data_IF_455314929174
#
_entry.id   IF_455314929174
#
_cell.length_a   1.000
_cell.length_b   1.000
_cell.length_c   1.000
_cell.angle_alpha   90.00
_cell.angle_beta   90.00
_cell.angle_gamma   90.00
#
_symmetry.space_group_name_H-M   'P 1'
#
loop_
_entity.id
_entity.type
_entity.pdbx_description
1 polymer ?
#
# COMPACT_ATOMS: atom_id res chain seq x y z
N UNK A 1 13.85 -20.52 11.79
CA UNK A 1 13.50 -18.99 11.70
C UNK A 1 12.47 -18.35 10.80
N UNK A 2 11.97 -17.58 11.14
CA UNK A 2 11.14 -17.11 10.12
C UNK A 2 12.31 -16.64 9.19
N UNK A 3 12.18 -16.78 8.07
CA UNK A 3 12.47 -16.19 6.51
C UNK A 3 12.24 -15.00 6.51
N UNK A 4 13.19 -13.94 6.34
CA UNK A 4 12.40 -12.55 5.75
C UNK A 4 11.87 -12.48 5.05
N UNK A 5 10.66 -12.15 4.62
CA UNK A 5 9.68 -11.68 3.37
C UNK A 5 10.28 -10.98 2.19
N UNK A 6 10.61 -9.74 3.10
CA UNK A 6 11.13 -8.56 1.56
C UNK A 6 12.46 -9.19 1.54
N UNK A 7 12.95 -8.94 0.34
CA UNK A 7 14.51 -8.66 -0.32
C UNK A 7 15.11 -7.00 -0.23
N UNK A 8 16.32 -6.97 -0.63
CA UNK A 8 16.86 -5.65 -1.22
C UNK A 8 15.63 -5.24 -2.48
N UNK A 9 15.64 -5.83 -2.78
CA UNK A 9 14.33 -5.42 -4.59
C UNK A 9 13.25 -4.94 -4.09
N UNK A 10 13.00 -5.25 -2.81
CA UNK A 10 11.01 -5.14 -2.39
C UNK A 10 10.91 -3.51 -1.91
N UNK A 11 10.01 -3.15 -2.38
CA UNK A 11 10.18 -1.27 -2.11
C UNK A 11 10.15 -1.58 -0.21
N UNK A 12 10.28 -0.23 0.41
CA UNK A 12 10.43 -0.43 2.17
C UNK A 12 8.24 -0.28 2.25
N UNK A 13 7.54 -1.12 2.67
CA UNK A 13 6.54 -1.40 3.29
C UNK A 13 5.46 -0.33 3.04
N UNK A 14 6.05 0.78 3.83
CA UNK A 14 5.39 2.13 3.79
C UNK A 14 5.99 3.21 2.95
N UNK A 15 4.83 3.72 2.42
CA UNK A 15 5.34 5.00 1.84
C UNK A 15 4.83 5.99 2.51
N UNK A 16 5.69 7.38 2.35
CA UNK A 16 5.74 8.49 3.44
C UNK A 16 5.99 10.12 2.81
N UNK A 17 4.93 10.61 2.59
CA UNK A 17 5.16 11.92 2.04
C UNK A 17 4.72 13.35 3.13
N UNK A 18 5.18 14.48 3.36
CA UNK A 18 4.95 15.64 3.98
C UNK A 18 5.37 15.04 5.26
N UNK A 19 5.89 14.28 5.79
CA UNK A 19 6.24 13.86 7.14
C UNK A 19 6.86 15.14 7.93
N UNK A 20 5.99 15.70 8.87
CA UNK A 20 6.23 17.08 9.70
C UNK A 20 5.71 18.25 9.01
N UNK A 21 4.65 17.97 8.48
CA UNK A 21 3.92 19.20 7.62
C UNK A 21 3.19 19.52 9.42
N UNK A 22 2.78 21.30 9.64
CA UNK A 22 1.70 21.39 10.54
C UNK A 22 -0.03 21.00 10.27
N UNK A 23 0.21 20.30 8.64
CA UNK A 23 -1.69 20.35 8.78
C UNK A 23 -2.15 19.60 10.00
N UNK A 24 -3.61 20.14 9.96
CA UNK A 24 -3.95 19.56 11.06
C UNK A 24 -5.13 18.09 10.40
N UNK A 25 -4.77 17.78 9.22
CA UNK A 25 -5.32 16.63 8.23
C UNK A 25 -4.03 15.10 8.13
N UNK A 26 -4.37 14.19 8.48
CA UNK A 26 -3.57 13.02 8.57
C UNK A 26 -4.05 12.21 6.97
N UNK A 27 -3.66 12.02 5.80
CA UNK A 27 -4.09 11.26 4.69
C UNK A 27 -3.61 9.78 4.57
N UNK A 28 -4.48 8.55 5.18
CA UNK A 28 -4.13 7.29 4.77
C UNK A 28 -4.83 6.16 3.35
N UNK A 29 -3.50 6.02 2.82
CA UNK A 29 -4.09 4.79 2.16
C UNK A 29 -3.74 3.39 2.07
N UNK A 30 -4.09 2.58 2.90
CA UNK A 30 -3.85 1.11 2.90
C UNK A 30 -4.06 0.02 1.74
N UNK A 31 -4.77 1.04 0.56
CA UNK A 31 -4.95 0.37 -1.17
C UNK A 31 -4.06 0.92 -1.64
N UNK A 32 -3.46 1.48 -1.71
CA UNK A 32 -2.49 2.07 -2.59
C UNK A 32 -1.60 1.71 -3.87
N UNK A 33 -1.45 0.85 -2.84
CA UNK A 33 -0.22 0.21 -3.47
C UNK A 33 -0.79 -1.04 -4.33
N UNK A 34 0.02 -1.71 -5.34
CA UNK A 34 -0.18 -2.93 -5.95
C UNK A 34 1.00 -4.09 -6.17
N UNK A 35 2.31 -3.89 -5.22
CA UNK A 35 3.11 -4.54 -5.34
C UNK A 35 3.47 -5.79 -4.94
N UNK A 36 3.93 -6.70 -4.97
CA UNK A 36 4.10 -8.17 -4.97
C UNK A 36 5.59 -8.40 -4.03
N UNK A 37 5.58 -9.10 -2.92
CA UNK A 37 7.11 -9.43 -3.05
C UNK A 37 7.29 -10.28 -3.29
N UNK A 38 8.57 -10.17 -3.91
CA UNK A 38 9.60 -11.20 -4.37
C UNK A 38 9.41 -12.37 -4.42
N UNK A 39 9.06 -13.00 -3.15
CA UNK A 39 9.45 -14.24 -2.81
C UNK A 39 8.45 -14.85 -2.55
N UNK A 40 7.25 -13.99 -2.92
CA UNK A 40 5.44 -14.13 -3.21
C UNK A 40 5.30 -14.97 -4.65
N UNK A 41 6.30 -14.19 -5.59
CA UNK A 41 5.70 -14.41 -7.24
C UNK A 41 4.68 -13.46 -7.63
N UNK A 42 3.78 -14.27 -8.18
CA UNK A 42 2.60 -13.37 -8.83
C UNK A 42 1.48 -14.03 -7.67
N UNK A 43 1.55 -14.26 -6.86
CA UNK A 43 0.14 -15.00 -5.83
C UNK A 43 -0.49 -16.01 -6.66
N UNK A 44 -0.11 -16.42 -7.04
CA UNK A 44 -0.84 -17.82 -8.17
C UNK A 44 -2.27 -16.74 -9.10
N UNK A 45 -2.20 -15.45 -9.41
CA UNK A 45 -3.10 -14.72 -9.94
C UNK A 45 -2.17 -14.25 -11.45
N UNK A 46 -3.24 -14.08 -12.06
CA UNK A 46 -3.08 -13.26 -13.17
C UNK A 46 -2.61 -11.49 -13.27
N UNK A 47 -1.70 -11.04 -13.82
CA UNK A 47 -1.51 -9.74 -13.68
C UNK A 47 -3.02 -8.97 -13.87
N UNK A 48 -3.54 -9.21 -14.62
CA UNK A 48 -5.09 -8.53 -14.75
C UNK A 48 -5.98 -8.38 -13.43
N UNK A 49 -6.13 -9.45 -13.21
CA UNK A 49 -6.73 -9.64 -11.70
C UNK A 49 -5.63 -9.28 -10.95
N UNK A 50 -4.54 -9.15 -10.91
CA UNK A 50 -3.79 -7.95 -9.26
C UNK A 50 -4.10 -6.59 -9.69
N UNK A 51 -4.56 -6.38 -11.07
CA UNK A 51 -4.72 -4.98 -11.38
C UNK A 51 -6.43 -4.41 -11.11
N UNK A 52 -6.66 -5.13 -10.96
CA UNK A 52 -8.40 -5.11 -10.59
C UNK A 52 -8.70 -4.49 -9.07
N UNK A 53 -10.16 -3.94 -8.97
CA UNK A 53 -10.73 -3.31 -7.67
C UNK A 53 -10.35 -4.29 -6.32
N UNK A 54 -9.79 -5.29 -6.52
CA UNK A 54 -9.70 -6.88 -5.81
C UNK A 54 -8.07 -6.65 -4.59
N UNK A 55 -7.00 -5.83 -5.40
CA UNK A 55 -6.00 -6.15 -5.47
C UNK A 55 -5.43 -4.84 -5.07
N UNK A 56 -6.26 -3.73 -5.07
CA UNK A 56 -5.47 -2.24 -5.46
C UNK A 56 -6.55 -1.48 -5.35
N UNK A 57 -7.17 -0.09 -4.66
CA UNK A 57 -8.04 0.72 -5.01
C UNK A 57 -7.97 1.87 -6.21
N UNK A 58 -8.18 1.39 -7.13
CA UNK A 58 -7.91 1.80 -8.46
C UNK A 58 -7.67 3.40 -8.36
N UNK A 59 -6.53 4.13 -8.30
CA UNK A 59 -6.19 5.84 -8.61
C UNK A 59 -6.14 6.16 -7.52
N UNK A 60 -6.64 5.89 -6.10
CA UNK A 60 -6.33 6.11 -4.75
C UNK A 60 -4.92 7.05 -4.47
N UNK A 61 -3.73 5.90 -5.12
CA UNK A 61 -2.48 7.01 -4.59
C UNK A 61 -2.38 7.61 -5.53
N UNK A 62 -2.99 8.22 -6.62
CA UNK A 62 -2.72 10.16 -7.29
C UNK A 62 -3.53 10.76 -6.54
N UNK A 63 -4.70 10.58 -5.99
CA UNK A 63 -5.90 11.00 -5.70
C UNK A 63 -5.67 11.93 -4.48
N UNK A 64 -4.80 10.36 -3.06
CA UNK A 64 -4.72 11.00 -1.82
C UNK A 64 -2.63 11.71 -2.18
N UNK A 65 -2.18 11.35 -3.32
CA UNK A 65 -0.83 12.79 -2.89
C UNK A 65 -1.20 13.66 -3.41
N UNK A 66 -2.70 13.76 -4.65
CA UNK A 66 -2.88 15.59 -4.69
C UNK A 66 -3.58 15.79 -3.83
N UNK A 67 -4.31 15.49 -3.01
CA UNK A 67 -5.08 15.75 -2.11
C UNK A 67 -4.10 15.96 -0.70
N UNK A 68 -3.01 15.58 -0.66
CA UNK A 68 -1.89 15.59 0.64
C UNK A 68 -1.00 16.72 0.08
N UNK A 69 -0.82 17.40 -1.44
CA UNK A 69 -0.41 18.54 -1.61
C UNK A 69 -1.33 20.17 -1.52
N UNK A 70 -2.43 19.60 -1.70
CA UNK A 70 -3.20 20.78 -1.78
C UNK A 70 -3.46 21.37 -0.01
N UNK A 71 -3.53 19.98 0.50
CA UNK A 71 -3.80 19.98 2.53
C UNK A 71 -2.06 20.52 2.55
N UNK A 72 -1.60 20.39 2.03
CA UNK A 72 0.10 20.06 2.55
C UNK A 72 -0.24 19.35 3.98
N UNK A 73 -0.47 17.65 3.49
CA UNK A 73 -0.96 17.55 4.71
C UNK A 73 0.45 16.11 4.99
N UNK A 74 0.61 15.30 5.68
CA UNK A 74 1.02 14.14 5.88
C UNK A 74 0.29 12.76 4.72
N UNK A 75 0.73 12.27 4.25
CA UNK A 75 0.36 10.80 3.64
C UNK A 75 1.47 9.96 3.76
N UNK A 76 0.73 9.20 4.62
CA UNK A 76 0.92 7.57 4.68
C UNK A 76 0.15 6.70 3.83
N UNK A 77 1.01 5.63 3.03
CA UNK A 77 0.35 4.48 1.94
C UNK A 77 1.11 3.54 2.20
N UNK A 78 0.38 2.38 1.96
CA UNK A 78 0.89 0.84 1.82
C UNK A 78 1.51 0.55 -0.05
N UNK A 79 2.39 0.16 -0.34
CA UNK A 79 3.38 0.40 -1.49
C UNK A 79 2.98 -1.21 -1.72
N UNK A 80 2.39 -2.15 -0.82
CA UNK A 80 1.66 -3.62 -1.53
C UNK A 80 0.06 -3.70 -1.92
N UNK A 81 -0.22 -4.74 -2.62
CA UNK A 81 -1.27 -4.91 -2.60
C UNK A 81 -2.55 -5.62 -1.30
N UNK A 82 -3.32 -5.12 -1.17
CA UNK A 82 -4.30 -5.51 -0.26
C UNK A 82 -4.27 -7.50 -0.25
N UNK A 83 -3.88 -8.05 -1.49
CA UNK A 83 -3.76 -9.56 -1.39
C UNK A 83 -2.53 -10.51 -1.15
N UNK A 84 -1.78 -9.35 -0.58
CA UNK A 84 -0.26 -9.93 -0.17
C UNK A 84 -0.76 -9.98 1.55
N UNK A 85 -1.16 -8.83 1.73
CA UNK A 85 -1.60 -8.02 3.88
C UNK A 85 -2.62 -6.90 3.82
N UNK A 86 -4.02 -7.32 3.83
CA UNK A 86 -4.88 -5.93 3.80
C UNK A 86 -4.74 -5.35 5.26
N UNK A 87 -3.70 -4.41 5.41
CA UNK A 87 -3.91 -3.47 6.73
C UNK A 87 -4.56 -2.85 7.59
N UNK A 88 -5.93 -2.96 6.00
CA UNK A 88 -7.19 -2.51 7.24
C UNK A 88 -7.77 -3.65 7.62
N UNK A 89 -7.17 -4.58 8.43
CA UNK A 89 -8.15 -5.74 8.40
C UNK A 89 -7.07 -6.24 10.29
N UNK A 90 -7.37 -6.37 11.00
CA UNK A 90 -6.58 -6.90 12.11
C UNK A 90 -5.94 -8.55 11.92
N UNK A 91 -5.31 -8.99 12.39
CA UNK A 91 -4.55 -10.17 11.79
C UNK A 91 -5.72 -11.32 12.25
N UNK A 92 -5.97 -12.79 11.24
CA UNK A 92 -6.74 -13.46 11.89
C UNK A 92 -8.31 -12.93 11.31
N UNK A 93 -8.42 -11.89 10.43
CA UNK A 93 -9.91 -11.93 9.88
C UNK A 93 -9.73 -12.12 8.35
N UNK A 94 -11.05 -12.96 8.43
CA UNK A 94 -11.11 -14.37 7.45
C UNK A 94 -11.35 -13.72 5.89
N UNK A 95 -10.76 -12.73 5.64
CA UNK A 95 -11.25 -12.02 4.54
C UNK A 95 -9.85 -11.44 4.01
#
# INVERSE_FOLDING_TARGET
MAQELLCAQDPQPVGEERLGSASPFLLIADHAGNAVPERLGDLGISPADLNRHIGIDIGIHGVSQRLSGLLDAPYIFQRYSRLVIDCNRPPGHPT
#
